data_IF_710580625415
#
_entry.id   IF_710580625415
#
_cell.length_a   1.000
_cell.length_b   1.000
_cell.length_c   1.000
_cell.angle_alpha   90.00
_cell.angle_beta   90.00
_cell.angle_gamma   90.00
#
_symmetry.space_group_name_H-M   'P 1'
#
loop_
_entity.id
_entity.type
_entity.pdbx_description
1 polymer ?
#
# COMPACT_ATOMS: atom_id res chain seq x y z
N UNK A 1 10.68 67.20 -42.53
CA UNK A 1 9.27 66.87 -43.21
C UNK A 1 8.75 64.84 -43.12
N UNK A 2 8.21 64.64 -42.20
CA UNK A 2 8.18 62.70 -42.48
C UNK A 2 7.25 62.51 -43.72
N UNK A 3 7.45 62.10 -44.83
CA UNK A 3 7.40 61.70 -45.99
C UNK A 3 5.93 60.55 -45.40
N UNK A 4 4.79 61.08 -45.80
CA UNK A 4 4.15 59.67 -45.96
C UNK A 4 4.09 58.62 -46.50
N UNK A 5 3.53 57.13 -45.58
CA UNK A 5 4.24 55.70 -46.58
C UNK A 5 3.42 56.01 -47.64
N UNK A 6 3.91 55.62 -48.88
CA UNK A 6 2.85 55.04 -49.86
C UNK A 6 2.06 53.72 -49.82
N UNK A 7 1.39 53.34 -50.45
CA UNK A 7 0.32 52.38 -50.39
C UNK A 7 1.32 50.87 -50.42
N UNK A 8 2.26 51.13 -51.09
CA UNK A 8 3.10 49.51 -50.58
C UNK A 8 4.02 49.37 -49.43
N UNK A 9 4.59 50.51 -48.91
CA UNK A 9 5.15 50.69 -47.15
C UNK A 9 4.06 50.54 -46.21
N UNK A 10 2.55 50.90 -46.40
CA UNK A 10 1.46 50.77 -45.45
C UNK A 10 0.97 49.01 -45.77
N UNK A 11 1.54 48.21 -47.05
CA UNK A 11 0.99 46.90 -46.74
C UNK A 11 2.04 46.20 -46.54
N UNK A 12 3.50 46.42 -46.95
CA UNK A 12 4.28 45.97 -45.88
C UNK A 12 4.82 45.90 -44.26
N UNK A 13 4.40 47.41 -43.76
CA UNK A 13 4.11 47.06 -42.71
C UNK A 13 3.21 46.92 -42.41
N UNK A 14 1.78 46.22 -42.42
CA UNK A 14 0.83 45.77 -42.61
C UNK A 14 0.96 43.43 -42.15
N UNK A 15 2.18 43.64 -43.24
CA UNK A 15 1.80 42.21 -43.37
C UNK A 15 3.41 41.77 -42.53
N UNK A 16 4.40 42.48 -41.91
CA UNK A 16 5.23 42.72 -41.13
C UNK A 16 4.46 42.48 -39.52
N UNK A 17 3.42 43.18 -39.58
CA UNK A 17 2.68 43.67 -37.95
C UNK A 17 2.13 42.04 -38.02
N UNK A 18 1.38 41.37 -38.92
CA UNK A 18 0.95 39.97 -38.77
C UNK A 18 1.71 38.82 -38.45
N UNK A 19 2.89 39.22 -38.99
CA UNK A 19 4.16 38.33 -39.05
C UNK A 19 4.41 38.50 -37.67
N UNK A 20 4.56 39.62 -37.00
CA UNK A 20 5.36 39.67 -35.91
C UNK A 20 4.21 38.98 -34.53
N UNK A 21 2.94 39.40 -34.49
CA UNK A 21 1.26 39.03 -34.04
C UNK A 21 1.54 37.62 -34.62
N UNK A 22 1.42 36.89 -35.50
CA UNK A 22 1.76 35.63 -35.23
C UNK A 22 2.76 34.37 -34.80
N UNK A 23 4.24 35.27 -34.97
CA UNK A 23 5.09 34.77 -33.91
C UNK A 23 5.05 34.99 -32.53
N UNK A 24 4.32 35.99 -32.18
CA UNK A 24 3.85 36.04 -30.59
C UNK A 24 2.65 35.01 -30.27
N UNK A 25 2.01 34.60 -30.45
CA UNK A 25 0.82 33.69 -30.64
C UNK A 25 1.77 32.35 -30.69
N UNK A 26 2.53 32.02 -32.01
CA UNK A 26 3.27 31.04 -31.66
C UNK A 26 4.30 31.07 -30.62
N UNK A 27 4.77 31.45 -29.74
CA UNK A 27 5.83 31.83 -28.93
C UNK A 27 4.62 31.50 -27.54
N UNK A 28 3.72 32.15 -27.32
CA UNK A 28 2.88 32.30 -26.38
C UNK A 28 2.14 30.58 -25.83
N UNK A 29 1.86 30.23 -27.20
CA UNK A 29 1.30 28.35 -27.47
C UNK A 29 2.26 27.84 -27.22
N UNK A 30 3.63 27.67 -27.83
CA UNK A 30 4.72 26.88 -26.97
C UNK A 30 4.91 27.24 -25.75
N UNK A 31 4.78 28.17 -24.94
CA UNK A 31 5.19 28.35 -23.59
C UNK A 31 3.62 27.65 -22.92
N UNK A 32 2.66 27.24 -23.18
CA UNK A 32 1.43 27.61 -22.85
C UNK A 32 1.40 25.53 -22.86
N UNK A 33 1.99 25.29 -23.95
CA UNK A 33 1.81 24.05 -24.23
C UNK A 33 3.00 22.77 -24.03
N UNK A 34 4.25 23.83 -23.52
CA UNK A 34 5.09 22.86 -22.92
C UNK A 34 4.95 22.84 -21.35
N UNK A 35 3.71 24.07 -20.68
CA UNK A 35 3.26 23.91 -19.13
C UNK A 35 2.42 22.87 -19.22
N UNK A 36 1.16 22.86 -20.10
CA UNK A 36 0.57 21.71 -19.70
C UNK A 36 1.09 20.29 -19.94
N UNK A 37 2.22 19.78 -20.85
CA UNK A 37 2.96 18.60 -20.93
C UNK A 37 3.38 18.76 -19.39
N UNK A 38 4.31 19.57 -18.86
CA UNK A 38 4.70 19.41 -17.34
C UNK A 38 3.54 18.90 -16.23
N UNK A 39 2.59 19.53 -16.54
CA UNK A 39 1.65 19.13 -16.23
C UNK A 39 0.64 17.90 -16.12
N UNK A 40 0.85 17.17 -17.24
CA UNK A 40 0.43 15.87 -17.54
C UNK A 40 1.45 15.20 -16.89
N UNK A 41 2.79 15.30 -17.08
CA UNK A 41 3.75 14.59 -16.64
C UNK A 41 3.65 14.12 -14.99
N UNK A 42 3.43 15.49 -14.32
CA UNK A 42 3.18 15.32 -13.17
C UNK A 42 2.21 14.58 -12.36
N UNK A 43 0.68 14.66 -13.37
CA UNK A 43 -0.50 14.10 -13.42
C UNK A 43 -0.15 12.99 -12.94
N UNK A 44 0.64 12.53 -14.13
CA UNK A 44 0.67 10.76 -14.05
C UNK A 44 1.38 10.37 -12.79
N UNK A 45 2.74 11.04 -12.92
CA UNK A 45 3.44 10.79 -11.94
C UNK A 45 2.36 10.70 -9.96
N UNK A 46 1.50 11.35 -9.93
CA UNK A 46 0.65 11.22 -8.72
C UNK A 46 -0.39 10.42 -8.99
N UNK A 47 -1.07 10.19 -10.12
CA UNK A 47 -2.07 8.63 -10.12
C UNK A 47 -1.03 7.56 -10.10
N UNK A 48 0.29 7.31 -10.36
CA UNK A 48 0.73 6.62 -10.24
C UNK A 48 1.51 6.18 -8.93
N UNK A 49 1.85 7.17 -7.92
CA UNK A 49 1.81 7.18 -6.60
C UNK A 49 0.67 6.77 -5.56
N UNK A 50 -0.29 7.20 -5.96
CA UNK A 50 -1.77 7.14 -5.04
C UNK A 50 -1.85 5.69 -5.57
N UNK A 51 -2.00 4.91 -6.93
CA UNK A 51 -2.33 3.75 -6.85
C UNK A 51 -1.42 2.96 -6.07
N UNK A 52 0.03 3.02 -6.03
CA UNK A 52 0.87 2.16 -5.31
C UNK A 52 0.78 2.57 -4.34
N UNK A 53 0.78 3.56 -3.52
CA UNK A 53 0.45 3.54 -1.97
C UNK A 53 -1.11 2.98 -1.59
N UNK A 54 -2.22 3.17 -2.37
CA UNK A 54 -3.71 2.93 -2.10
C UNK A 54 -3.64 1.77 -1.45
N UNK A 55 -3.14 1.16 -1.89
CA UNK A 55 -3.24 -0.63 -1.29
C UNK A 55 -2.53 -0.96 0.05
N UNK A 56 -1.53 -0.15 0.20
CA UNK A 56 -0.89 -0.27 1.57
C UNK A 56 -1.60 0.50 2.68
N UNK A 57 -2.18 1.89 2.58
CA UNK A 57 -3.18 2.37 3.51
C UNK A 57 -4.24 1.34 3.90
N UNK A 58 -4.96 1.05 2.73
CA UNK A 58 -6.24 -0.26 3.09
C UNK A 58 -6.06 -1.35 3.59
N UNK A 59 -4.95 -1.94 3.82
CA UNK A 59 -4.31 -3.03 4.72
C UNK A 59 -4.23 -2.72 5.62
N UNK A 60 -3.38 -1.37 5.89
CA UNK A 60 -3.38 -0.91 7.42
C UNK A 60 -4.91 -0.51 8.11
N UNK A 61 -5.88 -0.29 7.50
CA UNK A 61 -6.95 0.32 8.00
C UNK A 61 -7.65 -1.06 8.41
N UNK A 62 -7.40 -1.99 7.46
CA UNK A 62 -8.41 -3.21 7.72
C UNK A 62 -7.73 -3.91 8.35
N UNK A 63 -6.61 -4.22 9.11
CA UNK A 63 -5.50 -4.52 10.15
C UNK A 63 -5.79 -3.96 11.11
N UNK A 64 -5.95 -2.91 11.42
CA UNK A 64 -5.94 -2.05 12.85
C UNK A 64 -7.66 -1.90 12.96
N UNK A 65 -8.30 -1.89 12.29
CA UNK A 65 -9.81 -2.36 12.44
C UNK A 65 -10.55 -3.50 12.93
N UNK A 66 -9.68 -4.82 12.08
CA UNK A 66 -10.07 -6.25 12.78
C UNK A 66 -8.90 -6.59 13.91
N UNK A 67 -8.15 -5.53 14.23
CA UNK A 67 -6.78 -5.86 15.38
C UNK A 67 -7.69 -6.64 16.86
N UNK A 68 -8.43 -5.80 17.30
CA UNK A 68 -9.13 -6.64 18.64
C UNK A 68 -9.69 -8.49 18.67
N UNK A 69 -10.02 -8.11 17.59
CA UNK A 69 -10.81 -9.70 17.17
C UNK A 69 -9.99 -10.70 16.98
N UNK A 70 -9.28 -10.45 15.87
CA UNK A 70 -8.15 -11.30 15.73
C UNK A 70 -6.33 -11.19 16.57
N UNK A 71 -6.55 -10.58 17.08
CA UNK A 71 -4.88 -10.26 17.37
C UNK A 71 -3.82 -9.85 16.76
N UNK A 72 -4.14 -9.11 15.85
CA UNK A 72 -3.38 -8.54 14.67
C UNK A 72 -2.67 -9.73 14.20
N UNK A 73 -3.42 -10.97 13.88
CA UNK A 73 -3.08 -11.82 12.87
C UNK A 73 -3.98 -12.30 11.45
N UNK A 74 -3.92 -12.18 10.03
CA UNK A 74 -4.59 -12.28 9.28
C UNK A 74 -4.39 -13.08 8.26
N UNK A 75 -5.17 -14.17 7.45
CA UNK A 75 -4.52 -14.79 6.76
C UNK A 75 -4.88 -13.75 5.55
N UNK A 76 -3.76 -14.23 4.37
CA UNK A 76 -3.52 -13.21 3.13
C UNK A 76 -4.93 -13.30 1.86
N UNK A 77 -5.53 -14.75 1.93
CA UNK A 77 -6.60 -14.93 1.56
C UNK A 77 -7.74 -14.30 2.14
N UNK A 78 -7.97 -14.17 3.46
CA UNK A 78 -8.99 -13.45 4.04
C UNK A 78 -8.68 -11.89 3.74
N UNK A 79 -7.76 -11.20 3.85
CA UNK A 79 -7.24 -9.61 3.76
C UNK A 79 -7.44 -9.38 2.17
N UNK A 80 -7.13 -10.53 1.68
CA UNK A 80 -7.60 -9.85 -0.28
C UNK A 80 -9.26 -10.34 -0.15
N UNK A 81 -10.06 -10.84 0.18
CA UNK A 81 -11.42 -11.04 0.44
C UNK A 81 -12.30 -9.31 0.80
N UNK A 82 -11.29 -9.24 2.22
CA UNK A 82 -11.70 -7.91 2.90
C UNK A 82 -11.38 -6.73 1.97
N UNK A 83 -10.65 -6.39 1.56
CA UNK A 83 -10.02 -5.17 0.34
C UNK A 83 -11.01 -5.56 -0.38
N UNK A 84 -10.95 -6.19 -1.14
CA UNK A 84 -12.33 -6.44 -2.39
C UNK A 84 -13.73 -5.83 -2.03
N UNK A 85 -14.21 -6.44 -0.65
CA UNK A 85 -15.05 -5.88 -0.45
C UNK A 85 -15.04 -4.62 0.22
N UNK A 86 -14.31 -3.85 0.67
CA UNK A 86 -14.11 -2.33 0.99
C UNK A 86 -13.71 -1.46 -0.24
N UNK A 87 -13.03 -2.51 -1.80
CA UNK A 87 -13.56 -1.86 -3.02
C UNK A 87 -14.62 -1.66 -4.04
N UNK A 88 -15.93 -2.62 -3.50
CA UNK A 88 -17.10 -2.04 -4.21
C UNK A 88 -17.23 -1.64 -5.10
N UNK A 89 -16.45 -0.22 -5.38
CA UNK A 89 -16.14 0.53 -6.75
C UNK A 89 -15.32 0.72 -7.58
N UNK A 90 -14.09 -0.05 -6.91
CA UNK A 90 -12.87 0.60 -7.92
C UNK A 90 -12.80 -0.81 -8.79
N UNK A 91 -12.88 -0.95 -10.29
CA UNK A 91 -12.41 -1.88 -11.17
C UNK A 91 -11.48 -2.80 -11.53
N UNK A 92 -10.32 -2.47 -10.29
CA UNK A 92 -9.14 -2.95 -10.31
C UNK A 92 -9.16 -3.93 -9.28
N UNK A 93 -8.42 -5.57 -10.17
CA UNK A 93 -8.90 -6.50 -9.30
C UNK A 93 -7.26 -6.41 -8.55
N UNK A 94 -7.31 -7.14 -7.13
CA UNK A 94 -6.12 -7.16 -6.76
C UNK A 94 -5.42 -8.30 -6.23
N UNK A 95 -4.74 -8.91 -7.09
CA UNK A 95 -3.30 -9.93 -6.88
C UNK A 95 -3.18 -10.02 -5.30
N UNK A 96 -2.84 -11.55 -4.99
CA UNK A 96 -2.04 -11.91 -3.81
C UNK A 96 -0.54 -10.90 -4.00
N UNK A 97 -0.08 -11.07 -4.55
CA UNK A 97 1.07 -10.57 -5.27
C UNK A 97 1.10 -8.59 -4.86
N UNK A 98 0.12 -8.35 -5.16
CA UNK A 98 -0.24 -6.69 -4.83
C UNK A 98 -0.33 -6.48 -3.46
N UNK A 99 -0.48 -6.98 -2.26
CA UNK A 99 -0.71 -7.28 -1.01
C UNK A 99 0.74 -8.12 -1.08
N UNK A 100 1.54 -8.64 -1.14
CA UNK A 100 2.94 -9.23 -0.57
C UNK A 100 3.54 -7.48 -0.95
N UNK A 101 3.68 -7.44 -2.30
CA UNK A 101 4.37 -5.91 -2.07
C UNK A 101 3.96 -4.96 -1.70
N UNK A 102 2.70 -4.63 -1.52
CA UNK A 102 2.14 -3.69 0.03
C UNK A 102 2.66 -3.57 0.99
N UNK A 103 2.55 -5.44 1.56
CA UNK A 103 3.32 -5.61 3.09
C UNK A 103 4.51 -5.29 3.08
N UNK A 104 5.69 -5.83 2.18
CA UNK A 104 6.79 -5.75 1.89
C UNK A 104 7.30 -4.17 2.29
N UNK A 105 6.49 -3.24 1.41
CA UNK A 105 6.85 -1.65 1.28
C UNK A 105 6.72 -1.19 3.15
N UNK A 106 5.16 -1.60 3.77
CA UNK A 106 5.12 -1.22 5.03
C UNK A 106 6.03 -2.06 5.98
N UNK A 107 6.84 -2.95 5.90
CA UNK A 107 7.59 -3.63 6.70
C UNK A 107 8.82 -2.65 6.43
N UNK A 108 9.53 -2.03 5.59
CA UNK A 108 10.76 -1.34 5.60
C UNK A 108 10.18 -0.21 6.34
N UNK A 109 8.87 0.22 6.58
CA UNK A 109 8.48 1.89 7.72
C UNK A 109 8.32 0.88 8.87
N UNK A 110 9.21 -0.35 9.09
CA UNK A 110 8.63 -0.38 10.95
C UNK A 110 7.44 -0.22 11.30
N UNK A 111 6.32 -0.48 10.85
CA UNK A 111 5.11 -0.49 11.00
C UNK A 111 5.15 -2.10 11.98
N UNK A 112 5.30 -2.86 11.97
CA UNK A 112 5.39 -4.25 12.66
C UNK A 112 4.42 -5.11 11.69
N UNK A 113 4.52 -4.59 10.68
CA UNK A 113 4.08 -5.65 9.42
C UNK A 113 4.94 -6.80 8.74
N UNK A 114 4.88 -8.02 8.78
CA UNK A 114 5.20 -9.11 8.52
C UNK A 114 4.42 -9.93 8.12
N UNK A 115 5.13 -10.45 7.07
CA UNK A 115 4.40 -11.74 6.17
C UNK A 115 4.75 -13.25 6.93
N UNK A 116 4.27 -14.05 7.89
CA UNK A 116 4.44 -15.17 8.37
C UNK A 116 4.07 -16.24 7.42
N UNK A 117 4.94 -17.54 7.03
CA UNK A 117 4.15 -18.51 6.59
C UNK A 117 4.18 -19.44 7.47
N UNK A 118 2.94 -19.90 7.84
CA UNK A 118 2.32 -21.12 9.17
C UNK A 118 1.84 -22.37 7.76
N UNK A 119 3.10 -23.61 7.68
CA UNK A 119 2.80 -24.60 7.06
C UNK A 119 2.14 -24.32 4.98
N UNK A 120 1.00 -24.11 5.00
CA UNK A 120 0.68 -23.94 3.81
C UNK A 120 -0.48 -22.72 3.01
N UNK A 121 -0.09 -21.90 4.32
CA UNK A 121 -0.77 -20.57 4.20
C UNK A 121 -0.11 -19.60 4.76
N UNK A 122 -0.02 -18.48 4.04
CA UNK A 122 0.54 -16.88 4.67
C UNK A 122 -0.66 -16.29 5.80
N UNK A 123 0.31 -15.66 6.66
CA UNK A 123 -0.46 -14.86 7.68
C UNK A 123 0.32 -13.70 7.70
N UNK A 124 -0.73 -12.63 7.85
CA UNK A 124 -0.09 -11.22 7.65
C UNK A 124 0.10 -10.78 9.40
N UNK A 125 1.33 -10.49 9.82
CA UNK A 125 0.95 -9.53 11.20
C UNK A 125 0.95 -8.36 11.23
N UNK A 126 0.30 -7.77 11.99
CA UNK A 126 0.73 -6.20 12.18
C UNK A 126 0.88 -5.57 13.49
N UNK A 127 1.50 -6.22 14.78
CA UNK A 127 2.15 -5.88 16.07
C UNK A 127 3.10 -6.20 15.78
N UNK A 128 3.88 -5.39 16.45
CA UNK A 128 5.52 -5.82 16.94
C UNK A 128 5.23 -6.72 17.86
N UNK A 129 5.09 -7.93 17.94
CA UNK A 129 5.29 -9.14 18.85
C UNK A 129 5.95 -10.09 18.39
N UNK A 130 6.83 -10.22 19.23
CA UNK A 130 7.90 -10.89 18.47
C UNK A 130 7.64 -12.35 18.76
N UNK A 131 7.09 -13.06 18.02
CA UNK A 131 6.62 -14.01 17.37
C UNK A 131 8.28 -15.13 16.80
N UNK A 132 8.58 -15.50 18.58
CA UNK A 132 9.90 -16.77 18.20
C UNK A 132 9.92 -17.87 17.57
N UNK A 133 10.37 -18.61 16.86
CA UNK A 133 9.98 -20.20 16.32
C UNK A 133 9.30 -20.48 16.73
N UNK A 134 9.04 -20.90 18.34
CA UNK A 134 8.38 -21.24 18.69
C UNK A 134 6.74 -21.29 18.31
N UNK A 135 6.07 -19.68 18.24
CA UNK A 135 4.94 -19.36 18.29
C UNK A 135 4.73 -20.08 16.58
N UNK A 136 5.75 -20.22 15.80
CA UNK A 136 4.87 -20.58 14.40
C UNK A 136 5.12 -21.79 14.44
N UNK A 137 5.83 -22.73 15.05
CA UNK A 137 5.34 -24.27 14.96
C UNK A 137 4.36 -24.60 16.20
N UNK A 138 3.65 -23.75 17.05
CA UNK A 138 2.50 -23.63 17.43
C UNK A 138 1.04 -23.34 16.22
N UNK A 139 1.54 -22.37 15.33
CA UNK A 139 0.72 -22.04 14.75
C UNK A 139 0.16 -22.97 13.20
N UNK A 140 1.80 -23.87 13.32
CA UNK A 140 1.55 -24.73 12.04
C UNK A 140 0.60 -25.81 12.78
N UNK A 141 0.90 -26.47 13.88
CA UNK A 141 -0.11 -27.40 14.73
C UNK A 141 -1.63 -27.08 14.71
N UNK A 142 -1.54 -25.92 15.11
CA UNK A 142 -3.37 -25.43 14.88
C UNK A 142 -4.03 -25.00 13.53
N UNK A 143 -3.00 -25.41 12.63
CA UNK A 143 -3.67 -25.29 11.10
C UNK A 143 -4.64 -26.42 10.97
N UNK A 144 -4.41 -27.59 11.57
CA UNK A 144 -5.19 -28.81 11.47
C UNK A 144 -6.80 -28.86 12.26
N UNK A 145 -6.51 -27.99 13.49
CA UNK A 145 -7.74 -28.16 14.58
C UNK A 145 -8.44 -26.92 14.97
N UNK A 146 -7.60 -26.01 14.62
CA UNK A 146 -8.15 -24.65 15.21
C UNK A 146 -8.02 -23.96 16.91
N UNK A 147 -7.55 -25.30 17.05
CA UNK A 147 -6.78 -25.16 18.66
C UNK A 147 -5.31 -25.63 18.93
N UNK A 148 -4.87 -25.93 20.12
CA UNK A 148 -3.64 -26.26 20.34
C UNK A 148 -4.02 -26.31 22.06
N UNK A 149 -3.59 -27.73 22.50
CA UNK A 149 -3.08 -27.64 23.65
C UNK A 149 -1.92 -27.80 24.00
N UNK A 150 -1.20 -27.91 25.15
CA UNK A 150 -0.33 -27.74 25.56
C UNK A 150 0.54 -29.64 25.77
N UNK A 151 -0.18 -30.02 25.76
CA UNK A 151 0.13 -31.66 25.72
C UNK A 151 0.29 -32.46 24.33
N UNK A 152 -0.39 -31.41 23.84
CA UNK A 152 -0.30 -31.59 22.14
C UNK A 152 1.21 -31.50 21.57
N UNK A 153 1.45 -30.25 22.02
CA UNK A 153 2.56 -29.74 21.67
C UNK A 153 3.83 -30.11 22.61
N UNK A 154 3.89 -31.30 23.39
CA UNK A 154 4.60 -31.81 24.59
C UNK A 154 4.85 -33.47 23.50
N UNK A 155 3.55 -33.69 23.21
CA UNK A 155 3.92 -35.20 22.31
C UNK A 155 4.43 -35.37 20.89
N UNK A 156 3.70 -33.50 20.21
CA UNK A 156 4.03 -33.77 18.08
C UNK A 156 5.62 -32.92 18.37
N UNK A 157 5.66 -32.45 18.82
CA UNK A 157 7.12 -31.20 18.94
C UNK A 157 8.23 -31.09 19.54
N UNK A 158 7.99 -32.60 20.96
CA UNK A 158 8.75 -33.18 21.86
C UNK A 158 9.34 -32.09 22.59
N UNK A 159 8.79 -30.99 22.96
CA UNK A 159 9.16 -29.53 23.35
C UNK A 159 8.94 -30.13 25.13
N UNK A 160 9.83 -29.42 26.69
CA UNK A 160 9.57 -29.41 27.74
C UNK A 160 7.85 -28.37 27.96
N UNK A 161 7.35 -28.77 29.11
CA UNK A 161 5.94 -28.21 29.31
C UNK A 161 6.55 -27.32 30.18
N UNK A 162 7.50 -26.51 30.28
CA UNK A 162 7.83 -25.31 30.65
C UNK A 162 7.90 -24.56 29.23
N UNK A 163 8.72 -24.88 28.64
CA UNK A 163 8.76 -24.24 26.82
C UNK A 163 7.33 -24.36 26.35
N UNK A 164 6.37 -24.72 26.36
CA UNK A 164 5.41 -25.21 26.04
C UNK A 164 4.34 -24.00 26.45
N UNK A 165 4.10 -24.08 28.17
CA UNK A 165 3.49 -22.95 29.19
C UNK A 165 3.62 -21.84 28.40
N UNK A 166 5.10 -21.52 28.29
CA UNK A 166 5.40 -20.16 28.45
C UNK A 166 4.98 -19.52 26.85
N UNK A 167 5.17 -20.00 26.16
CA UNK A 167 4.57 -20.16 24.72
C UNK A 167 3.52 -19.57 24.58
N UNK A 168 2.69 -20.51 25.04
CA UNK A 168 1.35 -20.26 25.14
C UNK A 168 0.64 -18.89 26.17
N UNK A 169 1.59 -18.73 27.36
CA UNK A 169 1.33 -17.84 28.56
C UNK A 169 1.36 -16.29 27.47
N UNK A 170 2.88 -16.62 26.95
CA UNK A 170 3.50 -15.23 25.87
C UNK A 170 1.77 -14.98 24.81
N UNK A 171 1.47 -15.65 23.84
CA UNK A 171 0.12 -15.69 22.98
C UNK A 171 -0.92 -14.91 24.03
N UNK A 172 -1.37 -15.30 25.12
CA UNK A 172 -2.56 -15.09 26.03
C UNK A 172 -2.76 -13.55 26.40
N UNK A 173 -0.99 -13.37 27.21
CA UNK A 173 -0.69 -12.08 27.60
C UNK A 173 -0.68 -10.80 26.72
N UNK A 174 -0.45 -11.44 25.00
CA UNK A 174 -0.10 -10.33 24.15
C UNK A 174 -1.39 -10.34 23.85
N UNK A 175 -2.36 -10.77 23.79
CA UNK A 175 -4.25 -11.14 23.47
C UNK A 175 -5.12 -9.85 24.24
N UNK A 176 -4.52 -10.30 25.49
CA UNK A 176 -4.99 -9.47 27.01
C UNK A 176 -4.49 -8.29 26.86
N UNK A 177 -3.06 -7.84 27.03
CA UNK A 177 -2.56 -6.67 26.81
C UNK A 177 -3.00 -5.35 25.34
N UNK A 178 -2.86 -6.29 24.78
CA UNK A 178 -3.77 -5.58 23.36
C UNK A 178 -4.98 -4.81 23.37
N UNK A 179 -5.75 -5.62 24.36
CA UNK A 179 -7.55 -5.08 24.14
C UNK A 179 -7.32 -4.00 25.60
N UNK A 180 -6.71 -4.26 26.27
CA UNK A 180 -6.27 -3.00 27.44
C UNK A 180 -5.91 -1.68 27.03
N UNK A 181 -5.27 -1.83 25.85
CA UNK A 181 -3.68 -0.20 25.34
C UNK A 181 -4.95 0.21 24.34
N UNK A 182 -6.20 0.07 23.88
CA UNK A 182 -7.01 0.84 22.64
C UNK A 182 -8.54 0.59 23.15
#
# INVERSE_FOLDING_TARGET
MRRRPGIGGLQTAAAARDQYRLLGENVAKLRTDLMKEQLATFRSQLEEFARKHKTGVQIVEICLANRPLNGGLIDLLELCKLLRQKRKHDREAISEDDCLRAISKLQTLGSGFEVISAGKKKLVRTVPTELKKDHNEILELAQAQGYVTVDEVERRLSWTYGRAIDAFICFSLFYLLCCFIF
#
